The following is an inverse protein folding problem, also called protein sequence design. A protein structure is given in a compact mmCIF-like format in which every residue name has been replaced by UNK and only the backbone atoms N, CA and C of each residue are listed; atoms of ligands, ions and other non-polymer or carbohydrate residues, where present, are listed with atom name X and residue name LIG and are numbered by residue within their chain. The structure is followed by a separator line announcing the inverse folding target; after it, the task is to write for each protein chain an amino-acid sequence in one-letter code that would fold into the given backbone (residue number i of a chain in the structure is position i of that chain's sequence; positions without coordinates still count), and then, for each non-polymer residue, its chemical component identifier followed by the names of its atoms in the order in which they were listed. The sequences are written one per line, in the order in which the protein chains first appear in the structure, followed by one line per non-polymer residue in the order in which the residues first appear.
data_IF_858029147173
#
_entry.id   IF_858029147173
#
_cell.length_a   1.000
_cell.length_b   1.000
_cell.length_c   1.000
_cell.angle_alpha   90.00
_cell.angle_beta   90.00
_cell.angle_gamma   90.00
#
_symmetry.space_group_name_H-M   'P 1'
#
loop_
_entity.id
_entity.type
_entity.pdbx_description
1 polymer ?
#
# COMPACT_ATOMS: atom_id res chain seq x y z
N UNK A 1 9.83 -16.73 4.22
CA UNK A 1 9.11 -17.02 3.75
C UNK A 1 9.05 -18.67 3.95
N UNK A 2 10.73 -19.31 4.71
CA UNK A 2 10.96 -20.81 4.52
C UNK A 2 10.56 -21.18 5.80
N UNK A 3 10.38 -20.47 7.27
CA UNK A 3 9.95 -21.07 8.14
C UNK A 3 8.83 -19.89 8.98
N UNK A 4 8.15 -19.80 8.72
CA UNK A 4 7.31 -18.55 9.20
C UNK A 4 6.38 -19.25 10.89
N UNK A 5 7.04 -19.90 12.22
CA UNK A 5 6.58 -20.69 13.05
C UNK A 5 6.04 -19.25 13.91
N UNK A 6 6.55 -18.05 13.47
CA UNK A 6 5.97 -16.89 14.81
C UNK A 6 6.10 -15.71 13.59
N UNK A 7 5.42 -14.65 14.11
CA UNK A 7 5.49 -13.49 13.92
C UNK A 7 6.73 -12.62 13.45
N UNK A 8 7.16 -12.18 12.46
CA UNK A 8 8.52 -11.15 12.48
C UNK A 8 9.33 -10.72 13.20
N UNK A 9 8.10 -10.46 14.37
CA UNK A 9 8.56 -9.34 15.14
C UNK A 9 8.77 -10.43 16.26
N UNK A 10 8.30 -11.45 16.88
CA UNK A 10 8.52 -11.90 17.91
C UNK A 10 9.95 -12.75 17.50
N UNK A 11 10.38 -13.40 16.15
CA UNK A 11 11.38 -14.15 15.47
C UNK A 11 12.33 -12.77 16.26
N UNK A 12 12.39 -11.41 15.60
CA UNK A 12 12.91 -10.29 15.91
C UNK A 12 13.53 -10.09 17.51
N UNK A 13 12.72 -10.14 18.09
CA UNK A 13 12.75 -10.09 20.20
C UNK A 13 13.28 -11.87 19.98
N UNK A 14 13.24 -12.34 19.94
CA UNK A 14 13.85 -13.83 20.51
C UNK A 14 15.62 -13.67 20.14
N UNK A 15 16.04 -13.24 18.61
CA UNK A 15 16.99 -13.33 18.23
C UNK A 15 17.85 -12.13 19.04
N UNK A 16 17.14 -11.08 19.09
CA UNK A 16 18.04 -10.29 20.11
C UNK A 16 17.95 -10.16 21.49
N UNK A 17 17.22 -11.08 22.18
CA UNK A 17 17.58 -11.86 23.50
C UNK A 17 18.75 -12.50 23.90
N UNK A 18 18.25 -13.91 22.55
CA UNK A 18 19.00 -14.60 23.03
C UNK A 18 20.89 -13.85 22.73
N UNK A 19 21.07 -13.07 21.64
CA UNK A 19 22.21 -12.06 21.19
C UNK A 19 22.97 -11.74 22.28
N UNK A 20 22.01 -11.08 23.32
CA UNK A 20 22.65 -9.95 24.51
C UNK A 20 22.77 -11.52 25.76
N UNK A 21 21.99 -12.35 26.01
CA UNK A 21 22.14 -13.37 27.44
C UNK A 21 23.19 -13.95 26.75
N UNK A 22 23.84 -14.65 25.33
CA UNK A 22 24.81 -15.46 25.03
C UNK A 22 26.17 -14.37 25.03
N UNK A 23 25.79 -12.96 25.47
CA UNK A 23 27.19 -11.80 25.37
C UNK A 23 27.72 -11.29 24.12
N UNK A 24 27.03 -12.09 22.86
CA UNK A 24 27.49 -11.73 21.61
C UNK A 24 27.34 -10.29 21.11
N UNK A 25 26.40 -9.49 21.55
CA UNK A 25 26.03 -8.26 21.86
C UNK A 25 25.99 -7.44 23.11
N UNK A 26 26.63 -6.49 23.34
CA UNK A 26 26.24 -5.41 24.35
C UNK A 26 24.76 -5.00 24.30
N UNK A 27 24.31 -4.83 25.60
CA UNK A 27 23.48 -4.18 25.84
C UNK A 27 23.07 -2.93 25.03
N UNK A 28 24.06 -1.91 24.85
CA UNK A 28 23.82 -0.70 24.27
C UNK A 28 24.00 -0.90 22.64
N UNK A 29 24.41 -1.82 22.06
CA UNK A 29 24.92 -2.05 20.65
C UNK A 29 23.75 -3.04 20.01
N UNK A 30 23.13 -3.49 20.60
CA UNK A 30 21.57 -4.12 20.48
C UNK A 30 20.72 -3.30 20.66
N UNK A 31 20.47 -2.69 20.95
CA UNK A 31 19.42 -1.70 20.77
C UNK A 31 19.84 -0.13 20.23
N UNK A 32 21.23 -0.09 19.65
CA UNK A 32 21.67 0.92 18.95
C UNK A 32 20.71 1.34 17.37
N UNK A 33 19.86 0.22 17.00
CA UNK A 33 19.19 0.47 15.60
C UNK A 33 18.06 1.17 16.24
N UNK A 34 17.57 0.97 17.99
CA UNK A 34 16.37 1.35 17.85
C UNK A 34 16.38 3.24 17.99
N UNK A 35 17.58 3.45 17.99
CA UNK A 35 17.76 4.96 18.35
C UNK A 35 18.40 5.57 17.01
N UNK A 36 18.16 4.95 15.51
CA UNK A 36 18.10 5.15 14.23
C UNK A 36 17.24 5.85 13.83
N UNK A 37 17.76 7.40 13.25
CA UNK A 37 16.44 8.23 12.70
C UNK A 37 15.82 7.88 11.88
N UNK A 38 17.37 6.96 10.46
CA UNK A 38 16.30 6.99 9.53
C UNK A 38 14.73 5.60 9.88
N UNK A 39 14.99 4.56 10.91
CA UNK A 39 13.97 3.62 11.54
C UNK A 39 12.68 4.77 11.82
N UNK A 40 12.99 5.70 12.78
CA UNK A 40 12.19 7.05 13.18
C UNK A 40 11.28 7.52 11.84
N UNK A 41 12.43 7.60 11.32
CA UNK A 41 11.68 8.58 9.70
C UNK A 41 10.61 7.51 9.19
N UNK A 42 11.26 6.46 8.83
CA UNK A 42 10.09 5.21 8.38
C UNK A 42 8.62 5.39 8.99
N UNK A 43 8.48 5.06 10.66
CA UNK A 43 7.36 5.38 11.28
C UNK A 43 7.04 6.24 11.25
N UNK A 44 7.24 7.59 11.05
CA UNK A 44 6.43 9.08 10.77
C UNK A 44 6.40 8.67 9.42
N UNK A 45 6.43 8.19 8.35
CA UNK A 45 6.06 8.32 6.99
C UNK A 45 5.11 6.92 7.30
N UNK A 46 4.80 5.58 7.98
CA UNK A 46 3.51 5.00 8.35
C UNK A 46 2.34 6.00 8.96
N UNK A 47 2.77 6.46 9.59
CA UNK A 47 1.48 6.99 10.79
C UNK A 47 1.05 8.46 9.33
N UNK A 48 1.77 9.04 8.96
CA UNK A 48 1.50 9.91 7.60
C UNK A 48 0.37 9.10 6.84
N UNK A 49 0.80 8.26 6.08
CA UNK A 49 0.34 7.16 5.23
C UNK A 49 -1.08 6.79 6.07
N UNK A 50 -1.11 5.96 7.12
CA UNK A 50 -2.32 5.88 7.96
C UNK A 50 -3.56 6.87 7.94
N UNK A 51 -2.52 8.29 8.34
CA UNK A 51 -3.15 9.35 8.47
C UNK A 51 -4.09 9.83 6.82
N UNK A 52 -3.41 9.66 5.91
CA UNK A 52 -4.07 9.45 4.90
C UNK A 52 -5.24 8.46 4.24
N UNK A 53 -5.06 7.38 4.46
CA UNK A 53 -5.70 6.34 4.17
C UNK A 53 -7.11 6.70 5.83
N UNK A 54 -7.03 7.17 6.19
CA UNK A 54 -7.95 7.35 7.75
C UNK A 54 -8.55 8.62 7.29
N UNK A 55 -8.29 9.30 6.78
CA UNK A 55 -8.82 10.78 6.58
C UNK A 55 -9.27 10.70 4.87
N UNK A 56 -9.18 9.61 4.04
CA UNK A 56 -10.06 8.97 2.86
C UNK A 56 -9.63 10.21 1.90
N UNK A 57 -8.31 10.87 2.12
CA UNK A 57 -7.74 11.96 1.30
C UNK A 57 -7.20 11.34 0.02
N UNK A 58 -7.14 10.50 -0.14
CA UNK A 58 -6.43 9.16 -1.50
C UNK A 58 -7.45 8.86 -2.36
N UNK A 59 -8.61 8.69 -1.28
CA UNK A 59 -9.86 8.60 -2.10
C UNK A 59 -10.57 9.66 -3.13
N UNK A 60 -10.43 10.52 -1.91
CA UNK A 60 -10.69 12.19 -2.71
C UNK A 60 -10.17 12.37 -4.00
N UNK A 61 -8.69 12.88 -3.91
CA UNK A 61 -7.85 12.69 -4.67
C UNK A 61 -8.07 11.74 -5.88
N UNK A 62 -7.71 10.53 -6.05
CA UNK A 62 -8.40 9.42 -7.03
C UNK A 62 -9.48 9.61 -7.75
N UNK A 63 -10.45 10.04 -7.09
CA UNK A 63 -11.95 10.30 -7.87
C UNK A 63 -12.44 11.13 -8.57
N UNK A 64 -10.86 12.40 -8.00
CA UNK A 64 -11.25 13.56 -9.13
C UNK A 64 -10.46 13.63 -10.16
N UNK A 65 -9.11 12.88 -9.83
CA UNK A 65 -8.64 12.16 -11.28
C UNK A 65 -9.66 11.58 -12.57
N UNK A 66 -10.38 10.77 -11.34
CA UNK A 66 -11.48 9.71 -12.60
C UNK A 66 -12.08 9.70 -13.16
N UNK A 67 -13.08 11.41 -12.16
CA UNK A 67 -13.83 12.61 -13.08
C UNK A 67 -13.34 13.35 -14.44
N UNK A 68 -11.62 13.61 -14.09
CA UNK A 68 -11.20 14.38 -15.06
C UNK A 68 -10.92 13.44 -16.63
N UNK A 69 -9.99 12.24 -15.75
CA UNK A 69 -9.92 11.53 -17.20
C UNK A 69 -10.41 10.11 -17.69
N UNK A 70 -11.96 10.68 -16.98
CA UNK A 70 -13.07 9.18 -17.16
C UNK A 70 -13.56 8.75 -18.28
N UNK A 71 -13.42 9.81 -19.39
CA UNK A 71 -13.64 9.86 -20.88
C UNK A 71 -13.18 8.42 -21.66
N UNK A 72 -12.13 8.16 -21.26
CA UNK A 72 -11.63 6.73 -22.09
C UNK A 72 -11.44 6.13 -21.31
N UNK A 73 -11.18 4.78 -21.49
CA UNK A 73 -10.53 3.62 -20.51
C UNK A 73 -8.82 3.79 -20.53
N UNK A 74 -8.15 4.18 -22.05
CA UNK A 74 -6.67 4.70 -21.65
C UNK A 74 -6.59 5.72 -20.81
N UNK A 75 -7.85 7.28 -20.87
CA UNK A 75 -7.17 7.98 -19.41
C UNK A 75 -7.63 7.25 -18.31
N UNK A 76 -8.40 6.85 -17.94
CA UNK A 76 -8.50 6.24 -16.65
C UNK A 76 -7.34 5.05 -16.48
N UNK A 77 -6.87 4.43 -16.98
CA UNK A 77 -5.67 3.70 -17.03
C UNK A 77 -4.43 4.76 -16.91
N UNK A 78 -4.15 6.03 -17.05
CA UNK A 78 -3.11 6.50 -17.04
C UNK A 78 -3.70 7.35 -15.86
N UNK A 79 -4.77 7.58 -15.81
CA UNK A 79 -5.02 8.76 -14.39
C UNK A 79 -4.71 8.15 -13.39
N UNK A 80 -4.85 6.69 -13.24
CA UNK A 80 -5.20 5.69 -11.76
C UNK A 80 -3.67 5.60 -11.59
N UNK A 81 -2.45 5.05 -12.74
CA UNK A 81 -1.01 5.26 -12.69
C UNK A 81 -0.30 6.64 -11.92
N UNK A 82 -0.81 7.71 -12.55
CA UNK A 82 -0.40 8.98 -12.56
C UNK A 82 -0.72 9.29 -11.09
N UNK A 83 -1.92 9.25 -10.57
CA UNK A 83 -2.38 9.14 -9.10
C UNK A 83 -1.62 8.48 -8.51
N UNK A 84 -1.24 7.01 -8.51
CA UNK A 84 -0.59 6.30 -7.82
C UNK A 84 1.06 6.70 -7.24
N UNK A 85 1.73 7.73 -8.87
CA UNK A 85 2.80 8.41 -8.17
C UNK A 85 2.55 9.61 -7.56
N UNK A 86 1.51 9.93 -7.52
CA UNK A 86 1.28 11.68 -6.62
C UNK A 86 1.17 10.49 -5.19
N UNK A 87 0.38 8.84 -4.93
CA UNK A 87 0.17 9.02 -4.02
C UNK A 87 1.12 8.00 -3.13
N UNK A 88 2.44 7.78 -4.03
CA UNK A 88 3.30 6.97 -3.67
C UNK A 88 4.26 7.16 -2.66
N UNK A 89 4.68 8.41 -2.46
CA UNK A 89 5.46 9.12 -1.67
C UNK A 89 4.97 9.12 -0.25
N UNK A 90 3.55 9.48 -0.07
CA UNK A 90 2.35 10.07 0.76
C UNK A 90 2.29 8.25 1.61
N UNK A 91 2.00 7.13 1.07
CA UNK A 91 1.94 6.16 1.35
C UNK A 91 3.01 5.14 0.67
N UNK A 92 3.90 4.61 1.15
CA UNK A 92 5.07 3.47 0.82
C UNK A 92 4.70 1.93 0.70
N UNK A 93 3.35 1.72 1.16
CA UNK A 93 3.13 0.26 0.90
C UNK A 93 2.38 0.05 -0.27
N UNK A 94 2.50 -0.45 -1.27
CA UNK A 94 1.74 -0.80 -2.69
C UNK A 94 0.20 -1.62 -2.29
N UNK A 95 1.28 -2.89 -1.47
CA UNK A 95 -0.72 -3.24 -0.68
C UNK A 95 -1.55 -2.48 -0.41
N UNK A 96 -1.26 -1.88 0.45
CA UNK A 96 -1.93 -0.57 1.06
C UNK A 96 -2.77 0.56 -0.03
N UNK A 97 -1.60 0.97 -0.60
CA UNK A 97 -2.28 1.39 -1.87
C UNK A 97 -3.64 1.05 -2.79
N UNK A 98 -2.88 -0.49 -3.21
CA UNK A 98 -3.91 -0.81 -4.41
C UNK A 98 -5.47 -1.57 -3.49
N UNK A 99 -5.58 -2.11 -2.34
CA UNK A 99 -6.22 -2.41 -1.99
C UNK A 99 -7.00 -1.33 -0.88
N UNK A 100 -6.79 -0.07 -0.40
CA UNK A 100 -7.15 1.06 0.29
C UNK A 100 -8.25 1.86 -0.50
N UNK A 101 -7.30 2.54 -1.59
CA UNK A 101 -7.69 3.12 -2.33
C UNK A 101 -7.80 3.00 -3.81
N UNK A 102 -7.41 2.39 -4.57
CA UNK A 102 -7.75 2.06 -6.06
C UNK A 102 -8.77 0.81 -6.19
N UNK A 103 -8.80 -0.15 -5.29
CA UNK A 103 -9.86 -1.48 -5.73
C UNK A 103 -11.29 -0.34 -5.56
N UNK A 104 -11.46 0.56 -3.92
CA UNK A 104 -12.61 0.93 -4.46
C UNK A 104 -12.91 1.83 -5.75
N UNK A 105 -12.00 2.28 -6.35
CA UNK A 105 -12.10 3.61 -7.12
C UNK A 105 -12.78 2.25 -8.39
N UNK A 106 -11.52 1.52 -8.70
CA UNK A 106 -11.73 1.03 -10.19
C UNK A 106 -13.39 0.10 -9.71
N UNK A 107 -13.77 -0.45 -8.77
CA UNK A 107 -15.34 -0.81 -8.35
C UNK A 107 -16.51 0.12 -8.71
N UNK A 108 -16.39 1.07 -8.46
CA UNK A 108 -17.09 1.94 -8.69
C UNK A 108 -17.03 2.92 -10.34
N UNK A 109 -15.93 2.53 -10.77
CA UNK A 109 -15.26 2.89 -12.28
C UNK A 109 -16.23 1.90 -13.22
N UNK A 110 -15.82 0.56 -12.93
CA UNK A 110 -16.46 -0.35 -13.13
C UNK A 110 -18.16 -0.88 -13.16
N UNK A 111 -18.55 -0.20 -12.54
CA UNK A 111 -20.00 -0.74 -12.24
C UNK A 111 -20.96 0.44 -12.93
N UNK A 112 -19.64 1.79 -13.06
CA UNK A 112 -20.62 2.67 -13.55
C UNK A 112 -20.40 2.70 -15.28
N UNK A 113 -19.23 1.79 -15.77
CA UNK A 113 -19.10 1.37 -17.19
C UNK A 113 -20.24 0.60 -17.67
N UNK A 114 -20.67 -0.18 -16.73
CA UNK A 114 -21.96 -1.36 -17.24
C UNK A 114 -20.75 -2.61 -16.82
N UNK A 115 -19.88 -2.34 -16.98
CA UNK A 115 -19.02 -3.50 -16.14
C UNK A 115 -19.18 -4.62 -14.52
N UNK A 116 -19.99 -5.18 -14.72
CA UNK A 116 -20.41 -5.90 -13.59
C UNK A 116 -19.56 -7.34 -13.32
N UNK A 117 -19.29 -7.40 -11.59
CA UNK A 117 -18.75 -8.16 -11.49
C UNK A 117 -19.71 -9.28 -11.53
N UNK A 118 -19.36 -10.62 -11.61
CA UNK A 118 -19.99 -11.81 -12.54
C UNK A 118 -20.72 -11.66 -14.24
N UNK A 119 -20.55 -10.99 -14.80
CA UNK A 119 -21.16 -10.67 -15.86
C UNK A 119 -19.84 -11.17 -16.96
N UNK A 120 -20.34 -11.52 -18.33
CA UNK A 120 -19.06 -11.48 -19.64
C UNK A 120 -18.52 -9.99 -19.79
N UNK A 121 -19.32 -8.79 -19.27
CA UNK A 121 -18.37 -7.35 -19.37
C UNK A 121 -17.98 -7.20 -18.50
N UNK A 122 -17.47 -8.38 -17.23
CA UNK A 122 -16.36 -8.01 -16.29
C UNK A 122 -15.15 -7.83 -17.00
N UNK A 123 -14.54 -8.19 -18.08
CA UNK A 123 -13.44 -8.24 -18.84
C UNK A 123 -13.17 -7.23 -19.62
N UNK A 124 -13.75 -6.52 -20.03
CA UNK A 124 -13.97 -5.15 -20.68
C UNK A 124 -13.36 -4.38 -19.83
N UNK A 125 -13.36 -3.92 -18.57
CA UNK A 125 -11.89 -3.04 -17.70
C UNK A 125 -12.39 -3.13 -16.43
N UNK A 126 -12.77 -3.60 -16.32
CA UNK A 126 -12.73 -4.16 -14.72
C UNK A 126 -11.40 -5.39 -14.42
N UNK A 127 -11.33 -5.96 -15.39
CA UNK A 127 -10.08 -7.00 -15.39
C UNK A 127 -8.68 -6.04 -15.72
N UNK A 128 -9.12 -5.15 -16.64
CA UNK A 128 -7.88 -4.55 -16.81
C UNK A 128 -7.14 -3.64 -16.11
N UNK A 129 -8.04 -2.96 -15.47
CA UNK A 129 -7.65 -2.11 -14.49
C UNK A 129 -7.55 -2.63 -13.21
N UNK A 130 -7.90 -3.65 -12.49
CA UNK A 130 -7.49 -4.51 -11.38
C UNK A 130 -5.94 -4.91 -12.16
N UNK A 131 -5.54 -5.49 -13.22
CA UNK A 131 -4.57 -5.95 -13.53
C UNK A 131 -3.27 -5.05 -13.60
N UNK A 132 -3.77 -4.07 -14.06
CA UNK A 132 -2.61 -2.72 -13.70
C UNK A 132 -1.80 -2.21 -12.65
N UNK A 133 -3.29 -2.44 -11.46
CA UNK A 133 -2.92 -1.99 -10.16
C UNK A 133 -2.35 -3.27 -9.08
N UNK A 134 -1.91 -4.37 -10.21
CA UNK A 134 -1.70 -5.19 -9.57
C UNK A 134 0.39 -5.57 -10.03
N UNK A 135 0.40 -5.12 -11.06
CA UNK A 135 1.86 -5.01 -11.23
C UNK A 135 2.31 -4.36 -11.13
#
# INVERSE_FOLDING_TARGET
LVLSPLPVGAWAFLGLTTSVVTKTLTFTDAFSAFTNEVIWLIVISFFFARGFVKTGLGDRIATYFVKWLGKSTLGLAYGLSFSEVLIAPAMPSTTARAGGVFLPIIKSLALSAGSEPNSPTSKRLGTFLIQNQFQ
#
